data_IF_899451151665
#
_entry.id   IF_899451151665
#
_cell.length_a   1.000
_cell.length_b   1.000
_cell.length_c   1.000
_cell.angle_alpha   90.00
_cell.angle_beta   90.00
_cell.angle_gamma   90.00
#
_symmetry.space_group_name_H-M   'P 1'
#
loop_
_entity.id
_entity.type
_entity.pdbx_description
1 polymer ?
#
# COMPACT_ATOMS: atom_id res chain seq x y z
N UNK A 1 4.72 -4.04 15.21
CA UNK A 1 4.78 -4.16 13.99
C UNK A 1 4.18 -2.45 13.87
N UNK A 2 4.87 -1.83 13.21
CA UNK A 2 4.41 -0.27 12.99
C UNK A 2 4.73 0.00 11.44
N UNK A 3 3.65 0.93 11.08
CA UNK A 3 4.08 1.83 9.79
C UNK A 3 4.41 3.18 9.22
N UNK A 4 5.47 3.28 8.49
CA UNK A 4 5.67 5.16 8.35
C UNK A 4 4.60 5.32 6.90
N UNK A 5 4.76 6.45 6.75
CA UNK A 5 4.11 6.98 5.53
C UNK A 5 5.03 8.50 5.59
N UNK A 6 5.21 8.45 3.65
CA UNK A 6 6.12 9.24 3.97
C UNK A 6 5.39 10.08 2.30
N UNK A 7 5.60 11.37 2.36
CA UNK A 7 4.63 11.91 0.96
C UNK A 7 6.28 12.81 0.73
N UNK A 8 6.20 12.27 -0.93
CA UNK A 8 7.07 13.46 -1.08
C UNK A 8 8.42 12.90 -1.12
N UNK A 9 8.98 12.09 -0.13
CA UNK A 9 10.11 12.21 0.55
C UNK A 9 11.66 12.91 -0.31
N UNK A 10 11.00 12.93 -1.51
CA UNK A 10 12.76 13.51 -2.18
C UNK A 10 12.34 15.30 -2.27
N UNK A 11 10.97 15.43 -1.82
CA UNK A 11 11.31 17.00 -1.51
C UNK A 11 10.92 17.37 0.26
N UNK A 12 10.39 16.41 1.02
CA UNK A 12 10.22 16.79 2.26
C UNK A 12 11.12 16.03 3.42
N UNK A 13 12.37 15.32 2.57
CA UNK A 13 13.66 14.74 3.48
C UNK A 13 14.33 15.44 3.31
N UNK A 14 15.42 15.70 4.13
CA UNK A 14 16.79 16.19 3.78
C UNK A 14 17.57 14.71 2.98
N UNK A 15 18.88 15.18 2.58
CA UNK A 15 19.78 14.36 1.00
C UNK A 15 19.76 13.30 2.19
N UNK A 16 20.40 13.11 3.38
CA UNK A 16 20.99 11.80 4.25
C UNK A 16 19.52 11.26 4.21
N UNK A 17 18.82 11.74 4.99
CA UNK A 17 17.42 10.90 5.04
C UNK A 17 16.66 10.38 3.92
N UNK A 18 16.89 11.10 2.77
CA UNK A 18 16.45 10.41 1.20
C UNK A 18 17.11 9.32 1.20
N UNK A 19 18.82 8.81 1.34
CA UNK A 19 19.72 7.78 1.12
C UNK A 19 19.49 7.14 1.81
N UNK A 20 19.13 7.47 3.40
CA UNK A 20 18.91 6.57 4.33
C UNK A 20 17.78 5.67 3.90
N UNK A 21 16.36 6.39 3.53
CA UNK A 21 15.30 5.50 3.19
C UNK A 21 15.36 4.79 1.91
N UNK A 22 16.01 5.12 0.98
CA UNK A 22 16.14 4.11 -0.64
C UNK A 22 17.14 3.17 -0.16
N UNK A 23 18.36 3.24 1.04
CA UNK A 23 19.15 2.13 1.39
C UNK A 23 18.55 0.98 1.91
N UNK A 24 16.93 1.24 2.94
CA UNK A 24 16.38 0.66 3.55
C UNK A 24 15.14 -0.46 2.36
N UNK A 25 15.10 0.45 1.55
CA UNK A 25 14.23 0.12 0.10
C UNK A 25 15.06 -0.78 -0.28
N UNK A 26 16.18 -0.40 -1.12
CA UNK A 26 17.09 -1.45 -1.64
C UNK A 26 17.33 -2.61 -0.88
N UNK A 27 17.88 -2.24 0.45
CA UNK A 27 17.98 -3.54 1.30
C UNK A 27 16.84 -4.87 1.39
N UNK A 28 15.32 -4.10 1.79
CA UNK A 28 14.23 -5.09 1.13
C UNK A 28 13.81 -5.71 0.06
N UNK A 29 14.40 -4.58 -1.60
CA UNK A 29 13.99 -5.33 -2.76
C UNK A 29 14.66 -6.51 -2.39
N UNK A 30 16.17 -6.43 -2.13
CA UNK A 30 17.18 -7.08 -2.87
C UNK A 30 17.03 -8.74 -2.05
N UNK A 31 16.12 -8.66 -1.02
CA UNK A 31 15.51 -10.08 -0.70
C UNK A 31 14.64 -10.51 -1.69
N UNK A 32 13.91 -10.29 -2.23
CA UNK A 32 13.37 -10.33 -3.45
C UNK A 32 13.76 -10.73 -5.11
N UNK A 33 14.04 -9.62 -5.31
CA UNK A 33 14.37 -9.24 -6.77
C UNK A 33 16.01 -9.00 -7.06
N UNK A 34 16.39 -10.67 -7.79
CA UNK A 34 18.01 -10.30 -8.75
C UNK A 34 17.93 -10.49 -9.90
N UNK A 35 18.33 -10.01 -10.54
CA UNK A 35 19.22 -8.05 -9.95
C UNK A 35 17.76 -7.18 -9.82
N UNK A 36 18.54 -6.36 -8.86
CA UNK A 36 17.63 -5.64 -8.14
C UNK A 36 17.60 -4.34 -9.68
N UNK A 37 16.33 -4.21 -10.14
CA UNK A 37 15.83 -3.30 -11.05
C UNK A 37 16.32 -1.39 -10.71
N UNK A 38 16.98 -0.67 -10.90
CA UNK A 38 17.36 0.76 -11.21
C UNK A 38 16.10 1.33 -11.46
N UNK A 39 15.12 1.13 -11.19
CA UNK A 39 13.62 1.72 -11.30
C UNK A 39 13.00 2.79 -10.24
N UNK A 40 12.18 3.42 -9.98
CA UNK A 40 11.39 4.33 -9.15
C UNK A 40 11.99 4.56 -8.05
N UNK A 41 11.06 4.54 -7.05
CA UNK A 41 11.80 4.80 -5.61
C UNK A 41 13.18 3.86 -5.45
N UNK A 42 13.61 2.98 -6.13
CA UNK A 42 14.86 2.26 -5.79
C UNK A 42 16.26 2.88 -6.85
N UNK A 43 15.87 3.64 -7.29
CA UNK A 43 16.92 4.61 -8.77
C UNK A 43 17.92 5.20 -7.57
N UNK A 44 18.92 5.70 -8.48
CA UNK A 44 20.04 6.27 -7.92
C UNK A 44 20.04 7.78 -7.87
N UNK A 45 18.76 8.21 -9.33
CA UNK A 45 18.39 9.30 -9.50
C UNK A 45 18.26 10.22 -8.17
N UNK A 46 18.43 11.72 -8.24
CA UNK A 46 17.99 12.27 -7.29
C UNK A 46 16.40 12.83 -7.60
N UNK A 47 16.06 12.98 -8.37
CA UNK A 47 14.40 13.11 -8.69
C UNK A 47 13.34 11.92 -8.23
N UNK A 48 14.26 10.38 -7.73
CA UNK A 48 14.05 9.11 -7.65
C UNK A 48 12.41 9.22 -6.53
N UNK A 49 12.63 9.92 -5.74
CA UNK A 49 11.71 9.65 -4.26
C UNK A 49 10.81 11.41 -4.42
N UNK A 50 10.92 12.13 -5.56
CA UNK A 50 10.19 13.48 -5.38
C UNK A 50 8.71 13.48 -5.38
N UNK A 51 8.10 12.71 -6.48
CA UNK A 51 6.86 12.28 -6.62
C UNK A 51 6.23 11.09 -6.17
N UNK A 52 6.90 10.49 -5.07
CA UNK A 52 6.95 9.12 -4.63
C UNK A 52 5.89 9.21 -3.49
N UNK A 53 4.59 8.62 -3.10
CA UNK A 53 4.05 8.28 -1.75
C UNK A 53 4.55 6.48 -1.65
N UNK A 54 4.92 6.34 -0.26
CA UNK A 54 5.77 5.49 0.44
C UNK A 54 5.19 5.24 1.75
N UNK A 55 4.79 3.69 1.64
CA UNK A 55 4.43 2.98 2.92
C UNK A 55 5.43 2.10 3.42
N UNK A 56 6.34 1.99 4.62
CA UNK A 56 7.21 1.04 4.98
C UNK A 56 6.74 0.64 6.18
N UNK A 57 6.65 -0.74 6.20
CA UNK A 57 6.49 -1.45 7.52
C UNK A 57 8.06 -1.85 8.06
N UNK A 58 7.88 -1.99 9.52
CA UNK A 58 8.71 -2.19 10.68
C UNK A 58 8.43 -2.89 11.23
N UNK A 59 9.38 -4.14 12.04
CA UNK A 59 9.16 -5.10 12.39
C UNK A 59 9.92 -4.56 13.60
N UNK A 60 9.38 -4.52 14.66
CA UNK A 60 9.66 -4.02 16.33
C UNK A 60 8.65 -2.76 16.85
N UNK A 61 9.04 -2.05 17.67
CA UNK A 61 7.85 -0.86 18.64
C UNK A 61 8.57 -0.04 18.02
N UNK A 62 7.92 1.18 17.65
CA UNK A 62 8.19 2.54 17.08
C UNK A 62 8.92 3.45 17.88
N UNK A 63 10.28 4.10 17.24
CA UNK A 63 11.11 4.83 18.20
C UNK A 63 10.49 5.88 18.82
N UNK A 64 9.41 6.22 18.12
CA UNK A 64 8.72 7.75 18.16
C UNK A 64 7.76 7.24 19.56
N UNK A 65 7.25 6.28 20.22
CA UNK A 65 5.73 5.66 21.05
C UNK A 65 6.89 5.52 22.00
N UNK A 66 8.35 4.83 22.10
CA UNK A 66 8.83 4.49 23.20
C UNK A 66 9.79 5.57 24.25
N UNK A 67 8.57 4.95 25.10
CA UNK A 67 8.73 6.04 26.40
C UNK A 67 9.82 5.76 27.10
N UNK A 68 10.13 4.57 27.28
CA UNK A 68 11.12 3.65 28.00
C UNK A 68 12.43 4.11 27.62
N UNK A 69 13.42 4.06 26.44
CA UNK A 69 14.06 4.15 25.47
C UNK A 69 15.34 2.55 26.12
N UNK A 70 14.27 1.13 25.88
CA UNK A 70 14.82 0.05 26.79
C UNK A 70 15.06 -1.08 25.55
N UNK A 71 15.43 -0.28 24.24
CA UNK A 71 15.44 -1.13 23.59
C UNK A 71 17.09 -1.61 22.79
N UNK A 72 17.33 -3.03 22.90
CA UNK A 72 18.21 -3.68 22.54
C UNK A 72 18.81 -3.67 21.04
N UNK A 73 18.11 -3.30 20.15
CA UNK A 73 17.45 -3.29 18.52
C UNK A 73 17.08 -2.68 17.57
N UNK A 74 17.71 -1.85 17.01
CA UNK A 74 17.12 -0.78 16.67
C UNK A 74 15.30 -1.40 15.39
N UNK A 75 14.44 -0.88 14.91
CA UNK A 75 13.36 -1.43 13.93
C UNK A 75 14.24 -1.85 13.07
N UNK A 76 13.40 -3.19 12.54
CA UNK A 76 14.09 -3.28 11.22
C UNK A 76 12.79 -3.63 10.08
N UNK A 77 12.98 -2.72 9.00
CA UNK A 77 11.80 -2.78 7.85
C UNK A 77 11.39 -3.71 7.08
N UNK A 78 10.96 -4.67 6.97
CA UNK A 78 10.28 -5.89 6.41
C UNK A 78 9.37 -5.95 5.27
N UNK A 79 9.12 -4.57 4.94
CA UNK A 79 8.40 -4.17 3.41
C UNK A 79 8.07 -2.94 3.38
N UNK A 80 7.46 -2.98 1.75
CA UNK A 80 7.27 -1.51 1.48
C UNK A 80 6.42 -0.92 0.50
N UNK A 81 5.47 -0.42 0.09
CA UNK A 81 4.94 -0.01 -1.07
C UNK A 81 5.07 1.77 -1.45
N UNK A 82 4.88 1.29 -2.80
CA UNK A 82 4.92 2.42 -3.47
C UNK A 82 4.19 3.14 -4.18
N UNK A 83 3.90 4.68 -4.33
CA UNK A 83 3.15 4.64 -5.46
C UNK A 83 3.12 6.34 -5.77
N UNK A 84 2.88 6.90 -6.92
CA UNK A 84 2.62 8.37 -7.13
C UNK A 84 1.61 8.57 -8.03
N UNK A 85 1.36 9.98 -8.15
CA UNK A 85 -0.11 10.65 -8.89
C UNK A 85 0.67 10.77 -10.17
N UNK A 86 -0.04 10.43 -11.66
CA UNK A 86 -0.01 10.21 -13.00
C UNK A 86 -1.05 11.67 -13.21
N UNK A 87 0.21 12.81 -13.40
CA UNK A 87 -0.99 13.93 -14.63
C UNK A 87 -1.46 13.14 -15.79
N UNK A 88 -2.52 12.68 -16.28
CA UNK A 88 -2.80 12.51 -17.05
C UNK A 88 -4.34 13.10 -17.64
N UNK A 89 -3.90 14.28 -18.98
CA UNK A 89 -4.16 14.69 -19.75
C UNK A 89 -6.13 14.46 -19.74
N UNK A 90 -6.92 15.28 -19.80
CA UNK A 90 -8.39 15.51 -19.70
C UNK A 90 -9.24 14.26 -18.94
N UNK A 91 -8.42 14.00 -17.72
CA UNK A 91 -9.24 12.90 -16.03
C UNK A 91 -8.78 14.35 -15.70
N UNK A 92 -10.43 14.43 -14.98
CA UNK A 92 -10.27 15.45 -13.79
C UNK A 92 -10.29 15.06 -12.41
N UNK A 93 -10.41 13.99 -12.06
CA UNK A 93 -9.47 13.20 -11.11
C UNK A 93 -8.00 13.02 -10.42
N UNK A 94 -7.48 12.70 -9.77
CA UNK A 94 -6.17 12.89 -9.21
C UNK A 94 -6.28 10.86 -9.78
N UNK A 95 -4.95 10.38 -10.32
CA UNK A 95 -5.17 8.78 -10.95
C UNK A 95 -3.87 8.65 -9.72
N UNK A 96 -3.88 7.68 -8.63
CA UNK A 96 -3.28 7.21 -7.85
C UNK A 96 -2.39 6.20 -8.68
N UNK A 97 -1.31 5.83 -9.34
CA UNK A 97 -0.52 4.60 -9.57
C UNK A 97 0.32 3.77 -8.67
N UNK A 98 -0.56 2.79 -8.10
CA UNK A 98 0.72 1.90 -7.22
C UNK A 98 1.85 1.23 -7.95
N UNK A 99 2.81 1.73 -7.45
CA UNK A 99 4.32 1.10 -7.86
C UNK A 99 4.50 0.06 -7.51
N UNK A 100 5.86 -0.16 -7.27
CA UNK A 100 6.64 -1.53 -6.68
C UNK A 100 5.97 -1.71 -4.82
N UNK A 101 5.71 -2.81 -4.84
CA UNK A 101 5.58 -3.40 -3.27
C UNK A 101 5.77 -4.71 -3.49
N UNK A 102 6.92 -4.53 -2.09
CA UNK A 102 8.18 -5.85 -1.96
C UNK A 102 7.53 -5.89 -0.31
N UNK A 103 7.78 -7.08 0.12
CA UNK A 103 7.86 -7.35 1.45
C UNK A 103 8.86 -8.70 1.52
N UNK A 104 9.54 -8.93 2.66
CA UNK A 104 10.91 -9.90 2.71
C UNK A 104 10.10 -11.27 3.17
N UNK A 105 10.74 -12.23 2.58
CA UNK A 105 9.93 -13.73 2.63
C UNK A 105 9.37 -13.88 3.99
N UNK A 106 10.24 -13.97 4.69
CA UNK A 106 9.64 -14.06 6.32
C UNK A 106 8.49 -13.28 6.67
N UNK A 107 8.12 -12.63 5.95
CA UNK A 107 6.64 -11.92 6.33
C UNK A 107 5.88 -12.42 4.89
N UNK A 108 5.81 -12.81 4.40
CA UNK A 108 4.93 -13.41 3.13
C UNK A 108 3.76 -14.14 3.35
N UNK A 109 3.02 -14.05 3.34
CA UNK A 109 1.20 -14.40 3.61
C UNK A 109 1.02 -14.20 5.40
N UNK A 110 1.36 -13.58 5.61
CA UNK A 110 0.90 -12.94 7.22
C UNK A 110 0.38 -11.76 6.54
N UNK A 111 -0.64 -11.23 5.41
CA UNK A 111 -1.48 -10.04 5.34
C UNK A 111 -0.50 -8.46 4.92
N UNK A 112 1.06 -8.85 5.01
CA UNK A 112 1.47 -7.30 5.59
C UNK A 112 1.23 -7.01 3.78
N UNK A 113 0.86 -7.25 2.76
CA UNK A 113 0.70 -6.55 1.79
C UNK A 113 -0.52 -5.82 2.05
N UNK A 114 -1.85 -6.23 2.55
CA UNK A 114 -3.03 -5.84 2.89
C UNK A 114 -3.05 -4.51 3.32
N UNK A 115 -1.94 -4.53 4.40
CA UNK A 115 -1.95 -3.39 5.20
C UNK A 115 -1.15 -2.56 4.66
N UNK A 116 0.10 -2.88 3.77
CA UNK A 116 0.90 -1.67 2.97
C UNK A 116 -0.32 -0.93 2.63
N UNK A 117 -1.33 -2.04 1.34
CA UNK A 117 -1.88 -0.87 0.84
C UNK A 117 -2.99 0.45 1.19
N UNK A 118 -3.33 -0.49 2.86
CA UNK A 118 -4.38 0.16 3.66
C UNK A 118 -4.28 1.23 4.03
N UNK A 119 -2.17 1.31 4.81
CA UNK A 119 -2.29 2.45 5.56
C UNK A 119 -1.81 3.58 4.17
N UNK A 120 -1.20 2.99 2.93
CA UNK A 120 -1.12 4.22 1.48
C UNK A 120 -2.68 4.70 1.38
N UNK A 121 -3.70 4.17 1.75
CA UNK A 121 -5.43 4.41 1.09
C UNK A 121 -5.42 5.12 2.23
N UNK A 122 -5.44 4.77 3.32
CA UNK A 122 -5.87 5.64 4.19
C UNK A 122 -5.04 6.98 4.74
N UNK A 123 -3.98 7.15 4.14
CA UNK A 123 -3.64 8.65 3.95
C UNK A 123 -3.81 9.41 2.74
N UNK A 124 -4.33 8.67 1.40
CA UNK A 124 -4.59 9.01 0.28
C UNK A 124 -5.84 9.57 0.15
N UNK A 125 -7.06 8.58 0.69
CA UNK A 125 -8.41 8.59 0.24
C UNK A 125 -8.90 10.15 0.64
N UNK A 126 -8.40 10.97 2.23
CA UNK A 126 -9.21 11.79 2.54
C UNK A 126 -8.46 13.12 1.96
N UNK A 127 -7.50 13.01 1.12
CA UNK A 127 -7.36 14.06 0.18
C UNK A 127 -8.21 14.22 -1.02
N UNK A 128 -8.78 13.53 -1.36
CA UNK A 128 -9.30 13.08 -3.08
C UNK A 128 -11.13 13.00 -2.52
N UNK A 129 -11.67 13.65 -1.79
CA UNK A 129 -13.13 13.59 -1.54
C UNK A 129 -14.02 13.28 -2.38
N UNK A 130 -13.79 13.90 -3.61
CA UNK A 130 -14.42 14.07 -4.67
C UNK A 130 -14.35 11.96 -6.16
N UNK A 131 -13.66 11.56 -4.96
CA UNK A 131 -13.09 10.28 -5.64
C UNK A 131 -11.61 10.41 -6.33
N UNK A 132 -11.07 9.24 -6.98
CA UNK A 132 -9.99 9.36 -7.15
C UNK A 132 -9.51 7.77 -8.44
N UNK A 133 -8.99 8.01 -9.44
CA UNK A 133 -8.73 6.52 -10.17
C UNK A 133 -7.80 5.97 -9.27
N UNK A 134 -7.53 4.66 -9.24
CA UNK A 134 -6.38 3.93 -9.13
C UNK A 134 -6.03 2.70 -9.88
N UNK A 135 -4.60 2.93 -10.18
CA UNK A 135 -3.94 1.50 -10.49
C UNK A 135 -3.23 1.48 -10.64
N UNK A 136 -3.11 -0.18 -10.92
CA UNK A 136 -1.73 -1.04 -10.26
C UNK A 136 -1.43 -1.61 -11.17
N UNK A 137 0.03 -2.20 -11.07
CA UNK A 137 0.68 -2.83 -12.15
C UNK A 137 1.53 -4.06 -10.94
N UNK A 138 1.06 -5.87 -11.06
CA UNK A 138 1.48 -6.56 -9.86
C UNK A 138 1.89 -7.58 -11.21
N UNK A 139 3.37 -7.70 -10.96
CA UNK A 139 3.87 -9.02 -11.56
C UNK A 139 3.35 -10.10 -10.30
N UNK A 140 3.04 -10.11 -9.28
CA UNK A 140 2.49 -11.28 -8.85
C UNK A 140 0.87 -10.95 -8.32
N UNK A 141 0.21 -12.13 -9.07
CA UNK A 141 -1.80 -11.77 -8.74
C UNK A 141 -1.84 -11.48 -7.11
N UNK A 142 -1.54 -12.06 -6.30
CA UNK A 142 -1.77 -11.68 -4.74
C UNK A 142 -1.82 -10.57 -4.29
N UNK A 143 -1.02 -9.89 -5.35
CA UNK A 143 -0.64 -7.97 -5.08
C UNK A 143 -1.65 -7.49 -5.24
N UNK A 144 -2.14 -8.15 -6.80
CA UNK A 144 -3.63 -7.26 -7.40
C UNK A 144 -4.68 -7.48 -6.45
N UNK A 145 -4.73 -8.53 -5.93
CA UNK A 145 -5.92 -9.23 -5.07
C UNK A 145 -5.67 -8.44 -3.60
N UNK A 146 -4.97 -8.04 -3.07
CA UNK A 146 -4.73 -7.42 -1.90
C UNK A 146 -5.30 -5.84 -2.28
N UNK A 147 -4.41 -5.34 -3.48
CA UNK A 147 -5.30 -4.07 -3.60
C UNK A 147 -6.52 -4.00 -3.99
N UNK A 148 -7.21 -5.00 -5.02
CA UNK A 148 -8.35 -5.20 -4.48
C UNK A 148 -9.53 -4.72 -3.67
N UNK A 149 -9.01 -5.69 -3.38
CA UNK A 149 -9.08 -6.14 -1.93
C UNK A 149 -10.00 -4.96 -0.74
N UNK A 150 -9.06 -3.96 -0.62
CA UNK A 150 -8.70 -2.85 0.02
C UNK A 150 -10.07 -1.88 -0.88
N UNK A 151 -9.82 -1.40 -1.86
CA UNK A 151 -10.64 -0.73 -2.81
C UNK A 151 -11.79 -1.03 -3.10
N UNK A 152 -12.33 -2.25 -3.42
CA UNK A 152 -13.92 -2.75 -3.18
C UNK A 152 -14.82 -2.34 -2.72
N UNK A 153 -14.61 -1.82 -1.20
CA UNK A 153 -15.54 -1.14 -0.37
C UNK A 153 -15.04 0.00 -0.31
N UNK A 154 -13.98 0.86 -1.25
CA UNK A 154 -14.29 2.33 -0.66
C UNK A 154 -15.04 3.19 -1.61
N UNK A 155 -16.10 3.76 -1.21
CA UNK A 155 -17.38 4.48 -1.73
C UNK A 155 -16.81 5.77 -2.59
N UNK A 156 -16.90 6.26 -3.71
CA UNK A 156 -17.70 5.61 -4.88
C UNK A 156 -16.76 5.06 -5.61
N UNK A 157 -17.57 3.53 -5.47
CA UNK A 157 -17.17 2.57 -6.49
C UNK A 157 -18.08 2.45 -8.36
N UNK A 158 -17.30 2.48 -8.93
CA UNK A 158 -18.57 2.79 -10.18
C UNK A 158 -19.32 1.64 -10.13
N UNK A 159 -18.92 0.05 -9.66
CA UNK A 159 -19.45 -0.82 -9.88
C UNK A 159 -20.48 -1.01 -8.20
N UNK A 160 -20.40 -0.24 -7.29
CA UNK A 160 -21.24 -0.12 -6.65
C UNK A 160 -22.76 1.05 -6.97
N UNK A 161 -23.73 0.50 -6.67
CA UNK A 161 -24.60 1.24 -6.89
C UNK A 161 -24.70 2.64 -5.94
N UNK A 162 -24.61 4.04 -6.44
CA UNK A 162 -24.71 5.34 -5.54
C UNK A 162 -25.43 5.09 -4.43
N UNK A 163 -26.67 3.97 -3.97
CA UNK A 163 -27.56 4.15 -2.51
C UNK A 163 -27.49 2.72 -2.32
N UNK A 164 -26.31 2.27 -1.09
CA UNK A 164 -26.38 1.02 -0.45
C UNK A 164 -28.00 0.56 0.25
N UNK A 165 -28.89 1.76 0.33
CA UNK A 165 -30.06 1.90 1.10
C UNK A 165 -31.23 0.99 -0.15
N UNK A 166 -31.08 0.64 -1.25
CA UNK A 166 -31.91 0.30 -2.68
C UNK A 166 -31.34 -0.94 -2.98
N UNK A 167 -30.49 -1.91 -2.03
CA UNK A 167 -30.31 -2.91 -2.24
C UNK A 167 -31.02 -3.94 -2.02
N UNK A 168 -31.54 -5.30 -2.15
CA UNK A 168 -32.00 -6.22 -1.32
C UNK A 168 -31.24 -6.84 -0.69
N UNK A 169 -31.51 -7.01 0.46
CA UNK A 169 -30.26 -8.21 1.30
C UNK A 169 -29.99 -9.09 0.37
N UNK A 170 -29.03 -9.62 0.23
CA UNK A 170 -28.66 -10.90 -0.24
C UNK A 170 -28.81 -11.76 0.44
N UNK A 171 -29.46 -12.66 -0.75
CA UNK A 171 -30.61 -14.11 -0.35
C UNK A 171 -29.55 -14.86 0.68
N UNK A 172 -29.87 -15.07 1.51
CA UNK A 172 -29.49 -15.83 2.42
C UNK A 172 -29.13 -17.16 1.44
N UNK A 173 -28.35 -17.41 1.83
CA UNK A 173 -27.89 -18.91 1.04
C UNK A 173 -28.74 -19.96 2.06
N UNK A 174 -30.02 -20.86 1.69
CA UNK A 174 -30.41 -21.58 2.14
C UNK A 174 -29.42 -22.59 2.55
N UNK A 175 -29.42 -23.02 4.01
CA UNK A 175 -28.86 -24.84 3.67
C UNK A 175 -29.48 -25.43 3.42
N UNK A 176 -28.00 -26.36 2.73
CA UNK A 176 -28.69 -27.77 2.21
C UNK A 176 -29.13 -28.40 3.17
N UNK A 177 -30.31 -28.91 3.36
CA UNK A 177 -31.00 -29.55 4.43
C UNK A 177 -32.72 -29.78 4.12
N UNK A 178 -33.48 -29.22 3.82
CA UNK A 178 -35.11 -29.28 3.59
C UNK A 178 -34.88 -29.71 2.41
N UNK A 179 -34.74 -30.76 1.99
CA UNK A 179 -35.36 -31.75 0.68
C UNK A 179 -35.96 -32.95 1.30
N UNK A 180 -37.13 -32.91 1.64
CA UNK A 180 -38.18 -34.21 1.62
C UNK A 180 -38.59 -35.23 3.11
N UNK A 181 -39.58 -35.10 3.08
CA UNK A 181 -40.60 -36.18 3.59
C UNK A 181 -41.66 -35.59 3.13
N UNK A 182 -42.70 -36.50 2.62
CA UNK A 182 -43.89 -36.44 2.19
C UNK A 182 -44.96 -36.23 3.52
#
# INVERSE_FOLDING_TARGET
>A
MFFRFYNQPGRNLPQEKQRELRNELLTIAQTCLHPVPDYQCLSSRPDALENKLIVVAYNGTDPENDEAGTKEQPPSAVGFTSAMYLDVPDVEHAVLHTGLTVAVPAVQRTGILAHLFSQLFLHVMPLHPDGMWVTTLAAVLSSLVQSEKVLYNTYPCPATPENPSLSPPPATARAPGDRARN
#
